data_IF_031910259087
#
_entry.id   IF_031910259087
#
_cell.length_a   1.000
_cell.length_b   1.000
_cell.length_c   1.000
_cell.angle_alpha   90.00
_cell.angle_beta   90.00
_cell.angle_gamma   90.00
#
_symmetry.space_group_name_H-M   'P 1'
#
loop_
_entity.id
_entity.type
_entity.pdbx_description
1 polymer ?
#
# COMPACT_ATOMS: atom_id res chain seq x y z
N UNK A 1 22.29 26.40 -13.30
CA UNK A 1 21.38 25.72 -13.53
C UNK A 1 21.20 24.70 -13.17
N UNK A 2 20.04 24.73 -12.83
CA UNK A 2 19.44 23.68 -11.15
C UNK A 2 18.89 22.66 -12.20
N UNK A 3 19.24 21.55 -11.29
CA UNK A 3 18.95 20.10 -11.85
C UNK A 3 17.60 20.38 -11.50
N UNK A 4 16.72 20.09 -12.86
CA UNK A 4 14.94 19.80 -12.73
C UNK A 4 15.08 18.20 -11.87
N UNK A 5 14.51 18.22 -10.51
CA UNK A 5 14.44 16.74 -10.31
C UNK A 5 13.43 16.21 -11.23
N UNK A 6 14.24 15.48 -11.61
CA UNK A 6 13.46 14.04 -12.80
C UNK A 6 12.33 13.81 -12.45
N UNK A 7 11.22 14.29 -13.46
CA UNK A 7 9.96 14.14 -12.95
C UNK A 7 9.87 11.93 -13.81
N UNK A 8 11.08 11.91 -13.79
CA UNK A 8 11.01 10.13 -14.51
C UNK A 8 11.10 9.46 -13.37
N UNK A 9 9.84 9.46 -11.97
CA UNK A 9 8.64 8.77 -11.59
C UNK A 9 7.79 8.46 -11.93
N UNK A 10 7.53 8.48 -13.58
CA UNK A 10 6.49 7.81 -14.11
C UNK A 10 6.94 6.35 -14.28
N UNK A 11 6.07 5.65 -13.12
CA UNK A 11 5.03 4.63 -13.40
C UNK A 11 5.58 3.01 -14.52
N UNK A 12 6.28 2.87 -13.38
CA UNK A 12 7.07 1.11 -13.49
C UNK A 12 5.93 1.22 -12.90
N UNK A 13 4.48 0.59 -13.65
CA UNK A 13 3.18 -0.56 -12.57
C UNK A 13 4.39 -1.41 -11.77
N UNK A 14 4.71 -1.85 -10.87
CA UNK A 14 5.32 -2.71 -9.81
C UNK A 14 4.64 -3.79 -9.34
N UNK A 15 4.20 -4.82 -10.10
CA UNK A 15 3.24 -5.52 -10.13
C UNK A 15 3.50 -6.37 -8.43
N UNK A 16 2.24 -7.22 -7.95
CA UNK A 16 2.51 -7.90 -7.10
C UNK A 16 2.92 -9.20 -7.44
N UNK A 17 3.44 -10.28 -6.90
CA UNK A 17 3.58 -11.50 -7.66
C UNK A 17 2.27 -11.96 -7.37
N UNK A 18 1.30 -11.66 -6.81
CA UNK A 18 -0.07 -12.25 -6.26
C UNK A 18 -1.04 -10.45 -6.05
N UNK A 19 -2.11 -10.71 -6.49
CA UNK A 19 -3.22 -9.59 -6.21
C UNK A 19 -3.43 -9.38 -4.61
N UNK A 20 -3.38 -8.77 -4.17
CA UNK A 20 -3.63 -8.10 -2.30
C UNK A 20 -5.18 -8.04 -2.48
N UNK A 21 -6.24 -9.19 -1.77
CA UNK A 21 -7.31 -9.20 -2.01
C UNK A 21 -7.53 -8.43 -0.82
N UNK A 22 -8.77 -7.09 -0.94
CA UNK A 22 -8.94 -6.15 0.13
C UNK A 22 -10.60 -5.70 0.59
N UNK A 23 -11.40 -7.29 0.45
CA UNK A 23 -12.66 -7.80 0.92
C UNK A 23 -12.94 -7.15 1.88
N UNK A 24 -14.11 -6.10 2.40
CA UNK A 24 -14.48 -5.53 3.64
C UNK A 24 -13.88 -4.56 4.20
N UNK A 25 -13.02 -3.89 3.37
CA UNK A 25 -12.40 -3.07 3.75
C UNK A 25 -13.16 -1.53 3.03
N UNK A 26 -13.66 -0.88 3.49
CA UNK A 26 -14.62 0.37 2.91
C UNK A 26 -12.97 1.39 2.83
N UNK A 27 -13.44 1.67 1.37
CA UNK A 27 -12.91 2.44 0.25
C UNK A 27 -11.52 2.05 -0.80
N UNK A 28 -11.69 0.54 -0.14
CA UNK A 28 -10.46 -0.21 -1.52
C UNK A 28 -11.07 -0.86 -2.19
N UNK A 29 -10.56 -0.91 -3.57
CA UNK A 29 -11.22 -1.90 -4.46
C UNK A 29 -11.27 -3.16 -4.47
N UNK A 30 -11.79 -4.45 -4.86
CA UNK A 30 -11.89 -5.59 -4.41
C UNK A 30 -10.62 -6.43 -4.15
N UNK A 31 -9.40 -5.81 -4.97
CA UNK A 31 -8.02 -6.41 -5.04
C UNK A 31 -7.26 -4.94 -5.51
N UNK A 32 -5.94 -5.18 -4.96
CA UNK A 32 -5.10 -4.10 -5.16
C UNK A 32 -3.61 -5.39 -5.66
N UNK A 33 -3.64 -4.96 -7.39
CA UNK A 33 -2.36 -5.46 -8.21
C UNK A 33 -1.15 -5.31 -8.35
N UNK A 34 -0.97 -3.87 -7.54
CA UNK A 34 0.67 -3.60 -7.98
C UNK A 34 0.41 -2.13 -6.80
N UNK A 35 2.23 -1.92 -6.76
CA UNK A 35 2.59 -1.21 -5.17
C UNK A 35 2.04 0.39 -5.62
N UNK A 36 1.78 0.78 -7.18
CA UNK A 36 1.15 1.91 -7.06
C UNK A 36 -0.28 2.06 -6.76
N UNK A 37 -0.90 1.28 -6.87
CA UNK A 37 -2.04 1.19 -6.59
C UNK A 37 -2.51 1.35 -5.23
N UNK A 38 -2.12 0.37 -4.50
CA UNK A 38 -1.98 0.46 -2.92
C UNK A 38 -1.59 1.44 -2.77
N UNK A 39 -0.87 1.93 -3.21
CA UNK A 39 -0.29 3.30 -2.61
C UNK A 39 -1.05 4.59 -2.36
N UNK A 40 -1.59 4.49 -3.95
CA UNK A 40 -2.65 5.51 -3.97
C UNK A 40 -3.63 4.80 -2.85
N UNK A 41 -4.20 3.81 -2.99
CA UNK A 41 -5.66 3.55 -1.96
C UNK A 41 -4.98 3.98 -0.84
N UNK A 42 -4.34 3.47 0.19
CA UNK A 42 -3.50 3.97 1.00
C UNK A 42 -3.51 4.93 1.53
N UNK A 43 -3.08 5.83 0.29
CA UNK A 43 -2.77 7.29 0.65
C UNK A 43 -4.07 8.41 0.77
N UNK A 44 -5.21 7.82 -0.05
CA UNK A 44 -6.79 8.21 -0.01
C UNK A 44 -7.78 7.63 1.57
N UNK A 45 -7.55 6.31 1.75
CA UNK A 45 -8.32 6.00 2.52
C UNK A 45 -8.06 5.68 3.93
N UNK A 46 -6.75 5.35 4.18
CA UNK A 46 -5.68 5.42 5.88
C UNK A 46 -5.03 6.19 5.96
N UNK A 47 -4.66 7.39 5.37
CA UNK A 47 -3.44 8.75 5.80
C UNK A 47 -4.26 9.37 6.76
N UNK A 48 -5.75 10.29 6.13
CA UNK A 48 -6.56 10.73 6.41
C UNK A 48 -6.96 10.16 8.22
N UNK A 49 -7.01 9.06 8.41
CA UNK A 49 -7.03 7.94 9.65
C UNK A 49 -5.83 7.51 10.51
N UNK A 50 -4.77 8.02 10.09
CA UNK A 50 -3.37 7.72 10.57
C UNK A 50 -3.16 7.82 12.18
N UNK A 51 -3.85 9.08 12.84
CA UNK A 51 -4.14 9.29 14.07
C UNK A 51 -4.34 7.80 15.17
N UNK A 52 -5.41 7.02 14.49
CA UNK A 52 -6.22 5.88 14.76
C UNK A 52 -5.34 4.65 14.67
N UNK A 53 -4.17 4.30 13.63
CA UNK A 53 -3.79 3.37 13.23
C UNK A 53 -2.35 3.38 12.54
N UNK A 54 -1.08 3.30 13.74
CA UNK A 54 0.51 3.57 13.36
C UNK A 54 0.60 2.43 12.29
N UNK A 55 -0.35 1.26 12.33
CA UNK A 55 -0.08 0.14 11.19
C UNK A 55 -0.19 0.61 9.85
N UNK A 56 -0.71 1.11 9.54
CA UNK A 56 -1.33 1.75 7.94
C UNK A 56 -0.06 3.03 7.92
N UNK A 57 0.74 3.65 8.54
CA UNK A 57 1.77 4.38 8.27
C UNK A 57 2.88 4.02 8.21
N UNK A 58 2.95 2.18 8.62
CA UNK A 58 3.94 1.68 8.41
C UNK A 58 3.90 0.94 6.70
N UNK A 59 3.14 0.12 6.05
CA UNK A 59 2.37 0.06 4.98
C UNK A 59 2.63 1.03 4.13
N UNK A 60 1.98 2.23 4.11
CA UNK A 60 2.65 2.95 3.44
C UNK A 60 4.51 3.31 3.44
N UNK A 61 5.11 3.71 4.38
CA UNK A 61 6.36 3.42 4.27
C UNK A 61 6.96 2.30 3.19
N UNK A 62 6.70 1.14 3.23
CA UNK A 62 7.27 -0.03 2.82
C UNK A 62 6.56 0.19 1.39
N UNK A 63 5.97 0.46 1.08
CA UNK A 63 4.60 0.68 -0.23
C UNK A 63 6.21 1.85 -1.13
N UNK A 64 6.14 3.40 -0.50
CA UNK A 64 7.23 4.20 -0.83
C UNK A 64 8.70 3.56 -1.24
N UNK A 65 9.03 2.67 -0.20
CA UNK A 65 10.33 1.84 -0.38
C UNK A 65 10.60 1.36 -1.34
N UNK A 66 9.58 0.43 -1.67
CA UNK A 66 9.02 -0.92 -2.93
C UNK A 66 9.47 -0.22 -3.80
N UNK A 67 8.61 1.23 -4.54
CA UNK A 67 8.49 1.75 -5.50
C UNK A 67 9.99 2.84 -6.07
N UNK A 68 10.38 2.59 -4.55
CA UNK A 68 12.08 3.81 -5.22
C UNK A 68 13.07 2.85 -5.33
N UNK A 69 12.86 1.18 -4.72
CA UNK A 69 13.99 0.09 -4.82
C UNK A 69 13.52 -0.69 -5.96
N UNK A 70 12.22 -0.34 -6.34
CA UNK A 70 11.84 -1.87 -7.54
C UNK A 70 12.00 -3.18 -7.56
N UNK A 71 12.95 -3.15 -5.94
CA UNK A 71 13.47 -4.64 -5.41
C UNK A 71 12.50 -5.36 -5.15
N UNK A 72 12.08 -6.96 -5.74
CA UNK A 72 11.46 -7.47 -5.94
C UNK A 72 11.28 -7.76 -4.11
N UNK A 73 12.15 -8.50 -3.59
CA UNK A 73 11.85 -8.21 -1.90
C UNK A 73 11.21 -7.54 -1.20
N UNK A 74 11.55 -5.67 -1.52
CA UNK A 74 10.72 -4.88 -0.85
C UNK A 74 9.44 -4.64 -1.64
N UNK A 75 9.59 -5.07 -2.70
CA UNK A 75 7.52 -5.31 -3.52
C UNK A 75 6.99 -6.74 -2.81
N UNK A 76 7.42 -7.35 -2.41
CA UNK A 76 6.96 -8.87 -1.53
C UNK A 76 7.00 -8.02 0.14
N UNK A 77 7.77 -7.66 0.53
CA UNK A 77 7.86 -7.40 2.02
C UNK A 77 6.79 -6.29 2.21
N UNK A 78 6.49 -4.90 0.75
CA UNK A 78 5.41 -4.60 1.10
C UNK A 78 3.75 -5.19 0.96
N UNK A 79 3.88 -6.22 -0.39
CA UNK A 79 2.90 -6.58 -0.51
C UNK A 79 2.39 -7.31 1.23
N UNK A 80 3.15 -8.32 1.54
CA UNK A 80 3.04 -9.06 2.78
C UNK A 80 2.53 -8.27 4.06
N UNK A 81 2.85 -6.77 4.24
CA UNK A 81 2.67 -5.93 5.08
C UNK A 81 1.15 -5.63 5.38
N UNK A 82 1.04 -5.29 3.89
CA UNK A 82 -0.14 -4.53 3.29
C UNK A 82 -1.39 -5.67 3.46
N UNK A 83 -1.26 -7.05 3.09
CA UNK A 83 -2.35 -8.10 3.60
C UNK A 83 -2.79 -8.25 5.29
N UNK A 84 -1.32 -8.45 6.10
CA UNK A 84 -1.36 -8.26 7.11
C UNK A 84 -2.30 -7.07 7.73
N UNK A 85 -2.37 -6.19 7.62
CA UNK A 85 -2.78 -4.37 8.18
C UNK A 85 -4.08 -5.14 7.44
N UNK A 86 -4.91 -5.25 6.08
CA UNK A 86 -6.36 -5.15 5.72
C UNK A 86 -7.09 -6.70 6.06
N UNK A 87 -6.26 -7.62 6.93
CA UNK A 87 -6.32 -8.86 7.68
C UNK A 87 -7.05 -8.04 9.02
N UNK A 88 -6.10 -6.90 9.77
CA UNK A 88 -6.04 -6.48 11.20
C UNK A 88 -7.23 -5.76 11.06
N UNK A 89 -7.64 -5.16 10.00
CA UNK A 89 -8.18 -4.24 9.91
C UNK A 89 -9.96 -4.97 9.35
N UNK A 90 -9.81 -6.34 9.13
CA UNK A 90 -11.04 -6.84 8.84
C UNK A 90 -11.58 -7.26 10.27
N UNK A 91 -11.02 -8.02 11.28
CA UNK A 91 -11.36 -8.39 12.62
C UNK A 91 -10.83 -6.80 13.90
N UNK A 92 -12.08 -7.21 14.64
CA UNK A 92 -13.37 -7.51 14.54
C UNK A 92 -14.16 -6.32 14.94
N UNK A 93 -15.30 -6.87 13.34
CA UNK A 93 -16.68 -6.26 13.47
C UNK A 93 -17.56 -8.01 13.52
N UNK A 94 -16.72 -8.77 14.01
CA UNK A 94 -17.48 -10.00 14.29
C UNK A 94 -17.00 -10.21 15.88
N UNK A 95 -17.85 -9.44 16.97
CA UNK A 95 -18.14 -10.26 17.94
C UNK A 95 -19.47 -8.93 18.40
N UNK A 96 -21.05 -9.42 18.62
CA UNK A 96 -22.12 -9.21 18.96
C UNK A 96 -21.34 -8.21 20.84
#
# INVERSE_FOLDING_TARGET
MSPILNDAASGRDLPFRQAVPTHGCGGFPAALRDVTEARRAVERERLPLIRSHAGWLAVYNRLLLAQASGGAADIEAARQALAAALEADAGPHRAA
#
